data_IF_595982777888
#
_entry.id   IF_595982777888
#
_cell.length_a   1.000
_cell.length_b   1.000
_cell.length_c   1.000
_cell.angle_alpha   90.00
_cell.angle_beta   90.00
_cell.angle_gamma   90.00
#
_symmetry.space_group_name_H-M   'P 1'
#
loop_
_entity.id
_entity.type
_entity.pdbx_description
1 polymer ?
#
# COMPACT_ATOMS: atom_id res chain seq x y z
N UNK A 1 -41.92 61.74 8.28
CA UNK A 1 -41.57 60.54 7.56
C UNK A 1 -40.54 60.51 7.24
N UNK A 2 -39.79 59.41 8.10
CA UNK A 2 -38.20 58.94 7.73
C UNK A 2 -38.63 57.53 6.89
N UNK A 3 -37.71 57.66 6.31
CA UNK A 3 -36.96 56.19 5.67
C UNK A 3 -36.90 55.44 4.48
N UNK A 4 -35.79 55.83 3.82
CA UNK A 4 -35.23 54.81 2.80
C UNK A 4 -33.58 55.75 2.48
N UNK A 5 -32.68 55.70 2.59
CA UNK A 5 -31.50 55.86 2.36
C UNK A 5 -30.39 55.18 3.11
N UNK A 6 -30.89 54.44 3.65
CA UNK A 6 -29.85 53.31 4.52
C UNK A 6 -29.69 51.75 3.84
N UNK A 7 -30.26 51.37 2.40
CA UNK A 7 -30.24 50.70 1.61
C UNK A 7 -29.16 50.92 0.67
N UNK A 8 -28.98 52.14 0.22
CA UNK A 8 -28.01 52.43 -0.85
C UNK A 8 -26.84 52.32 -0.56
N UNK A 9 -26.68 52.55 0.79
CA UNK A 9 -24.74 52.43 1.23
C UNK A 9 -24.45 51.41 1.99
N UNK A 10 -25.22 50.71 1.91
CA UNK A 10 -25.29 49.50 2.35
C UNK A 10 -24.61 48.13 1.33
N UNK A 11 -24.96 48.63 -0.17
CA UNK A 11 -24.77 47.90 -1.33
C UNK A 11 -23.76 48.59 -1.86
N UNK A 12 -23.61 49.63 -1.83
CA UNK A 12 -21.99 50.41 -2.32
C UNK A 12 -20.95 50.06 -1.54
N UNK A 13 -21.41 50.11 0.20
CA UNK A 13 -20.16 49.25 1.01
C UNK A 13 -19.59 47.41 1.07
N UNK A 14 -20.67 47.14 0.80
CA UNK A 14 -20.22 45.57 0.35
C UNK A 14 -19.09 45.26 -1.36
N UNK A 15 -19.79 45.94 -2.00
CA UNK A 15 -18.98 46.13 -3.20
C UNK A 15 -17.43 46.57 -2.93
N UNK A 16 -17.03 46.96 -1.68
CA UNK A 16 -15.80 47.82 -1.95
C UNK A 16 -15.02 47.04 -0.83
N UNK A 17 -15.87 45.86 0.01
CA UNK A 17 -15.10 44.91 0.60
C UNK A 17 -15.06 43.67 -0.29
N UNK A 18 -15.01 43.38 -1.70
CA UNK A 18 -14.99 42.28 -2.31
C UNK A 18 -14.00 42.89 -2.61
N UNK A 19 -12.49 43.23 -2.47
CA UNK A 19 -11.06 43.49 -2.92
C UNK A 19 -10.04 42.40 -2.02
N UNK A 20 -11.08 41.31 -2.27
CA UNK A 20 -9.70 39.80 -2.49
C UNK A 20 -9.47 39.47 -3.48
N UNK A 21 -8.25 39.53 -3.98
CA UNK A 21 -7.25 39.69 -4.91
C UNK A 21 -7.91 39.27 -6.21
N UNK A 22 -7.73 39.77 -7.45
CA UNK A 22 -7.77 38.86 -8.72
C UNK A 22 -6.39 38.10 -8.53
N UNK A 23 -6.14 37.03 -8.38
CA UNK A 23 -5.78 36.40 -8.90
C UNK A 23 -4.88 36.15 -10.52
N UNK A 24 -4.48 36.66 -11.08
CA UNK A 24 -3.75 36.57 -12.17
C UNK A 24 -3.61 35.03 -12.88
N UNK A 25 -4.76 34.45 -12.60
CA UNK A 25 -5.11 32.97 -13.23
C UNK A 25 -4.00 33.01 -14.74
N UNK A 26 -3.13 33.26 -14.81
CA UNK A 26 -2.03 33.14 -16.10
C UNK A 26 -2.75 31.69 -16.92
N UNK A 27 -2.94 31.29 -17.93
CA UNK A 27 -3.51 29.90 -18.49
C UNK A 27 -2.36 29.22 -18.22
N UNK A 28 -1.20 29.55 -18.44
CA UNK A 28 0.05 29.44 -18.63
C UNK A 28 0.00 28.16 -16.52
N UNK A 29 -0.17 28.95 -15.86
CA UNK A 29 0.28 28.22 -14.92
C UNK A 29 -0.90 26.68 -14.44
N UNK A 30 -2.30 26.64 -14.87
CA UNK A 30 -3.35 25.36 -15.19
C UNK A 30 -2.70 24.70 -16.38
N UNK A 31 -1.99 25.18 -17.15
CA UNK A 31 -1.53 24.27 -18.65
C UNK A 31 -0.46 23.50 -17.87
N UNK A 32 0.76 24.31 -16.71
CA UNK A 32 1.41 23.36 -16.24
C UNK A 32 1.22 22.52 -15.34
N UNK A 33 -0.08 22.67 -14.95
CA UNK A 33 -0.34 21.93 -13.71
C UNK A 33 -1.73 20.89 -14.53
N UNK A 34 -1.79 20.86 -15.91
CA UNK A 34 -2.90 20.05 -16.31
C UNK A 34 -4.68 19.70 -15.77
N UNK A 35 -4.53 20.43 -14.25
CA UNK A 35 -6.03 21.01 -13.90
C UNK A 35 -5.65 22.41 -12.94
N UNK A 36 -6.95 22.86 -12.40
CA UNK A 36 -7.00 23.97 -12.01
C UNK A 36 -6.40 24.10 -10.13
N UNK A 37 -5.47 25.06 -10.02
CA UNK A 37 -4.88 24.97 -8.45
C UNK A 37 -5.70 24.77 -7.16
N UNK A 38 -7.32 24.82 -7.30
CA UNK A 38 -8.46 24.93 -6.53
C UNK A 38 -8.39 23.19 -6.96
N UNK A 39 -8.59 22.43 -7.41
CA UNK A 39 -8.64 21.22 -7.91
C UNK A 39 -7.50 20.11 -7.04
N UNK A 40 -6.44 21.01 -7.21
CA UNK A 40 -5.04 20.35 -6.20
C UNK A 40 -5.31 20.42 -5.26
N UNK A 41 -5.91 21.67 -4.45
CA UNK A 41 -5.59 22.01 -3.25
C UNK A 41 -7.13 20.96 -2.82
N UNK A 42 -8.22 20.86 -3.47
CA UNK A 42 -8.80 19.73 -2.99
C UNK A 42 -8.47 18.59 -2.62
N UNK A 43 -7.84 18.14 -3.63
CA UNK A 43 -7.16 16.31 -3.43
C UNK A 43 -6.79 16.35 -2.65
N UNK A 44 -5.19 17.39 -2.02
CA UNK A 44 -4.28 17.16 -1.09
C UNK A 44 -5.00 17.74 0.25
N UNK A 45 -6.17 18.06 0.57
CA UNK A 45 -7.07 17.98 1.41
C UNK A 45 -7.91 17.09 2.08
N UNK A 46 -8.90 16.39 0.41
CA UNK A 46 -8.70 15.32 0.77
C UNK A 46 -8.48 13.76 0.48
N UNK A 47 -6.99 13.95 0.95
CA UNK A 47 -6.15 13.01 1.03
C UNK A 47 -5.80 12.70 2.44
N UNK A 48 -5.41 14.17 2.68
CA UNK A 48 -5.18 14.33 4.22
C UNK A 48 -6.09 14.14 5.34
N UNK A 49 -7.69 14.00 4.95
CA UNK A 49 -8.88 13.94 5.85
C UNK A 49 -8.96 12.41 5.83
N UNK A 50 -8.47 11.81 4.74
CA UNK A 50 -8.38 10.04 4.71
C UNK A 50 -8.11 9.57 6.60
N UNK A 51 -8.36 8.25 7.02
CA UNK A 51 -8.05 7.73 8.18
C UNK A 51 -7.01 6.95 7.93
N UNK A 52 -5.86 7.16 8.50
CA UNK A 52 -4.29 6.31 8.66
C UNK A 52 -4.61 4.96 9.56
N UNK A 53 -4.16 3.84 8.41
CA UNK A 53 -4.07 2.89 9.27
C UNK A 53 -2.71 2.10 9.12
N UNK A 54 -1.58 2.12 9.95
CA UNK A 54 -0.47 2.17 9.79
C UNK A 54 -0.02 0.71 10.57
N UNK A 55 0.87 0.12 10.04
CA UNK A 55 1.53 -1.07 11.13
C UNK A 55 3.39 -0.77 11.17
N UNK A 56 3.76 -1.49 12.21
CA UNK A 56 5.16 -1.40 12.19
C UNK A 56 5.58 -2.55 11.60
N UNK A 57 6.73 -2.08 10.75
CA UNK A 57 7.53 -2.54 9.83
C UNK A 57 8.86 -2.39 9.92
N UNK A 58 10.07 -3.38 10.31
CA UNK A 58 11.00 -3.50 10.84
C UNK A 58 11.59 -3.81 9.28
N UNK A 59 13.05 -3.38 9.23
CA UNK A 59 13.69 -3.26 8.23
C UNK A 59 15.33 -3.36 8.54
N UNK A 60 16.18 -4.27 8.26
CA UNK A 60 17.47 -4.31 8.45
C UNK A 60 18.04 -3.45 7.22
N UNK A 61 19.04 -2.99 8.34
CA UNK A 61 20.09 -1.91 7.67
C UNK A 61 21.33 -2.36 7.14
N UNK A 62 21.87 -3.72 8.44
CA UNK A 62 22.91 -4.32 7.90
C UNK A 62 23.09 -5.54 8.98
N UNK A 63 23.70 -6.62 8.92
CA UNK A 63 23.45 -7.32 9.66
C UNK A 63 23.58 -7.55 11.28
N UNK A 64 24.01 -5.91 11.76
CA UNK A 64 23.69 -5.96 13.12
C UNK A 64 22.71 -4.38 13.83
N UNK A 65 21.91 -4.13 12.43
CA UNK A 65 20.99 -2.72 12.71
C UNK A 65 20.17 -2.78 12.11
N UNK A 66 18.37 -2.18 12.59
CA UNK A 66 17.80 -2.20 12.03
C UNK A 66 17.20 -0.59 12.47
N UNK A 67 15.76 -0.55 11.52
CA UNK A 67 15.15 0.63 11.38
C UNK A 67 13.38 -0.42 11.57
N UNK A 68 12.82 0.78 12.62
CA UNK A 68 11.33 0.29 12.46
C UNK A 68 10.89 1.29 11.70
N UNK A 69 9.60 1.69 11.23
CA UNK A 69 8.95 2.47 10.17
C UNK A 69 7.57 1.86 10.21
N UNK A 70 7.02 3.02 10.45
CA UNK A 70 5.09 2.81 10.24
C UNK A 70 4.95 3.33 8.72
N UNK A 71 3.99 2.03 8.47
CA UNK A 71 3.52 2.38 7.08
C UNK A 71 2.02 1.87 7.04
N UNK A 72 1.86 2.36 5.70
CA UNK A 72 -0.07 1.71 5.78
C UNK A 72 -0.49 -0.13 5.52
N UNK A 73 -1.46 0.07 6.08
CA UNK A 73 -1.41 -1.69 5.27
C UNK A 73 -1.03 -2.27 4.53
N UNK A 74 -0.69 -2.99 4.31
CA UNK A 74 -0.58 -3.55 2.78
C UNK A 74 0.99 -3.29 2.12
N UNK A 75 1.58 -1.99 2.94
CA UNK A 75 3.18 -1.46 2.06
C UNK A 75 3.89 -2.84 2.62
N UNK A 76 5.33 -2.93 1.78
CA UNK A 76 6.23 -3.47 2.57
C UNK A 76 7.83 -2.76 2.45
N UNK A 77 8.70 -3.17 2.41
CA UNK A 77 9.99 -3.08 2.19
C UNK A 77 10.53 -3.57 1.50
N UNK A 78 10.91 -3.33 0.62
CA UNK A 78 12.23 -4.03 -0.71
C UNK A 78 13.36 -3.11 -0.51
N UNK A 79 14.46 -3.67 -0.34
CA UNK A 79 16.06 -2.95 -0.39
C UNK A 79 15.95 -2.84 -1.87
N UNK A 80 16.72 -1.63 -2.08
CA UNK A 80 16.84 -0.82 -3.60
C UNK A 80 17.49 -0.61 -3.64
N UNK A 81 18.75 -1.36 -4.77
CA UNK A 81 19.95 -1.60 -4.93
C UNK A 81 19.91 -0.13 -5.96
N UNK A 82 21.12 0.62 -5.59
CA UNK A 82 21.14 2.22 -5.80
C UNK A 82 21.20 2.66 -6.92
N UNK A 83 20.11 3.61 -7.02
CA UNK A 83 20.00 4.91 -7.48
C UNK A 83 18.85 5.16 -7.04
N UNK A 84 18.43 5.90 -6.39
CA UNK A 84 16.70 6.69 -6.32
C UNK A 84 16.73 7.63 -7.56
N UNK A 85 16.50 7.26 -8.83
CA UNK A 85 17.14 7.94 -10.15
C UNK A 85 16.06 9.29 -10.68
N UNK A 86 14.78 9.74 -9.20
CA UNK A 86 14.21 10.44 -9.64
C UNK A 86 14.02 11.93 -9.12
N UNK A 87 15.39 11.92 -7.90
CA UNK A 87 15.25 13.77 -7.32
C UNK A 87 17.02 13.11 -6.58
N UNK A 88 17.84 14.69 -7.04
CA UNK A 88 19.04 14.72 -6.91
C UNK A 88 19.51 14.64 -5.71
N UNK A 89 20.18 13.85 -4.59
CA UNK A 89 20.37 13.96 -3.49
C UNK A 89 21.68 15.67 -3.47
N UNK A 90 22.29 15.35 -4.33
CA UNK A 90 23.78 16.11 -4.34
C UNK A 90 23.85 16.86 -5.35
N UNK A 91 24.57 17.65 -5.79
CA UNK A 91 25.00 18.57 -6.96
C UNK A 91 25.51 17.24 -8.27
N UNK A 92 24.61 17.27 -9.34
CA UNK A 92 24.51 16.16 -9.98
C UNK A 92 25.75 16.77 -10.90
N UNK A 93 26.09 17.92 -11.00
CA UNK A 93 27.71 18.61 -12.07
C UNK A 93 28.83 18.20 -11.10
N UNK A 94 28.89 18.15 -9.89
CA UNK A 94 29.71 18.24 -8.96
C UNK A 94 29.43 17.09 -8.02
N UNK A 95 29.47 15.66 -8.26
CA UNK A 95 29.11 14.57 -7.48
C UNK A 95 30.50 14.67 -6.07
N UNK A 96 29.34 14.66 -4.98
CA UNK A 96 30.85 14.65 -3.72
C UNK A 96 31.53 13.29 -3.85
N UNK A 97 32.83 13.02 -3.94
CA UNK A 97 33.16 11.85 -3.84
C UNK A 97 32.81 11.42 -2.32
N UNK A 98 32.23 10.57 -2.24
CA UNK A 98 32.17 9.63 -0.65
C UNK A 98 33.19 8.21 -0.65
N UNK A 99 34.45 8.97 -0.31
CA UNK A 99 35.41 7.98 0.14
C UNK A 99 35.45 6.36 0.67
N UNK A 100 33.72 6.42 1.31
CA UNK A 100 33.47 5.53 1.86
C UNK A 100 31.77 5.14 2.03
N UNK A 101 31.47 4.07 1.03
CA UNK A 101 30.10 3.61 0.85
C UNK A 101 29.14 3.08 2.24
N UNK A 102 29.63 3.16 2.76
CA UNK A 102 28.47 3.05 4.36
C UNK A 102 28.03 4.43 5.02
N UNK A 103 28.89 5.12 4.20
CA UNK A 103 28.31 6.65 4.77
C UNK A 103 26.80 7.70 4.12
N UNK A 104 26.81 6.78 2.59
CA UNK A 104 25.99 6.84 1.98
C UNK A 104 24.70 6.36 2.62
N UNK A 105 23.46 7.19 2.03
CA UNK A 105 21.90 6.69 2.53
C UNK A 105 21.71 5.47 1.86
N UNK A 106 21.18 4.34 3.12
CA UNK A 106 20.30 3.13 2.26
C UNK A 106 18.91 3.32 1.93
N UNK A 107 18.90 2.70 -0.04
CA UNK A 107 17.88 2.80 -0.35
C UNK A 107 16.90 1.82 -0.07
N UNK A 108 15.76 2.37 0.25
CA UNK A 108 14.44 1.47 0.79
C UNK A 108 13.15 1.77 0.04
N UNK A 109 12.59 0.63 -0.61
CA UNK A 109 11.74 0.56 -1.70
C UNK A 109 10.43 0.35 -1.12
N UNK A 110 9.17 0.99 -1.42
CA UNK A 110 7.99 0.99 -0.19
C UNK A 110 7.04 0.42 -1.29
N UNK A 111 6.87 -0.45 -1.50
CA UNK A 111 6.07 -1.33 -2.44
C UNK A 111 4.58 -2.06 -1.67
N UNK A 112 3.88 -2.15 -2.45
CA UNK A 112 2.23 -2.39 -2.38
C UNK A 112 2.18 -3.97 -3.47
N UNK A 113 1.59 -5.03 -2.45
CA UNK A 113 1.53 -6.19 -3.31
C UNK A 113 0.76 -5.95 -4.48
N UNK A 114 -0.10 -5.48 -5.03
CA UNK A 114 -1.20 -5.33 -5.93
C UNK A 114 -1.05 -3.91 -6.73
N UNK A 115 -0.17 -3.28 -6.48
CA UNK A 115 0.52 -1.88 -7.68
C UNK A 115 1.09 -2.74 -8.93
N UNK A 116 0.73 -2.63 -10.29
CA UNK A 116 1.04 -3.09 -11.86
C UNK A 116 2.44 -2.13 -12.19
N UNK A 117 2.97 -1.36 -10.88
CA UNK A 117 4.37 -0.80 -11.23
C UNK A 117 5.05 -0.34 -10.13
N UNK A 118 6.59 -0.13 -10.47
CA UNK A 118 7.11 0.59 -8.78
C UNK A 118 6.14 1.67 -8.69
N UNK A 119 6.05 2.60 -7.18
CA UNK A 119 5.64 3.27 -6.85
C UNK A 119 6.37 4.31 -7.03
N UNK A 120 7.24 3.78 -7.31
CA UNK A 120 8.51 5.41 -7.62
C UNK A 120 8.79 5.76 -5.88
N UNK A 121 8.43 5.03 -4.58
CA UNK A 121 8.70 5.33 -3.10
C UNK A 121 10.21 4.55 -3.07
N UNK A 122 10.61 5.61 -2.46
CA UNK A 122 11.75 5.21 -2.21
C UNK A 122 12.82 6.03 -0.78
N UNK A 123 12.59 5.17 0.09
CA UNK A 123 12.99 5.80 1.64
C UNK A 123 14.72 5.41 1.52
N UNK A 124 15.04 6.72 1.89
CA UNK A 124 16.59 6.68 2.12
C UNK A 124 16.65 7.28 3.44
N UNK A 125 17.85 6.10 3.94
CA UNK A 125 18.33 6.12 5.73
C UNK A 125 19.20 6.54 5.80
N UNK A 126 19.44 7.46 6.84
CA UNK A 126 21.46 7.84 6.91
C UNK A 126 21.88 8.14 8.43
N UNK A 127 22.70 7.79 8.73
CA UNK A 127 23.44 8.21 10.04
C UNK A 127 23.67 9.60 9.89
N UNK A 128 23.65 10.32 10.98
CA UNK A 128 24.61 12.27 10.88
C UNK A 128 24.55 12.49 11.96
N UNK A 129 25.64 12.78 12.91
CA UNK A 129 25.61 14.21 13.88
C UNK A 129 24.74 15.30 13.37
N UNK A 130 24.90 15.48 11.81
CA UNK A 130 24.51 16.96 11.41
C UNK A 130 22.76 17.04 10.82
N UNK A 131 21.41 17.57 11.74
CA UNK A 131 20.35 17.45 11.20
C UNK A 131 20.17 18.19 9.86
N UNK A 132 20.61 18.90 9.58
CA UNK A 132 20.90 20.28 8.12
C UNK A 132 21.60 19.57 7.39
N UNK A 133 22.19 18.48 7.03
CA UNK A 133 22.54 17.51 5.88
C UNK A 133 21.01 17.53 4.88
N UNK A 134 20.89 17.38 3.63
CA UNK A 134 19.82 17.51 2.57
C UNK A 134 19.01 18.36 2.56
N UNK A 135 19.25 19.76 3.01
CA UNK A 135 18.45 20.59 2.88
C UNK A 135 17.17 20.87 2.19
N UNK A 136 15.86 21.25 2.02
CA UNK A 136 14.86 21.48 1.06
C UNK A 136 15.67 22.91 0.29
N UNK A 137 16.69 23.50 0.41
CA UNK A 137 16.86 24.89 -0.18
C UNK A 137 18.05 23.81 -1.12
N UNK A 138 18.61 22.84 -0.84
CA UNK A 138 19.70 22.41 -1.62
C UNK A 138 19.11 21.25 -2.42
N UNK A 139 18.65 20.54 -2.16
CA UNK A 139 17.65 19.68 -3.13
C UNK A 139 16.61 20.74 -3.99
N UNK A 140 16.30 21.80 -3.87
CA UNK A 140 15.56 22.34 -4.62
C UNK A 140 16.90 23.24 -5.64
N UNK A 141 18.10 23.03 -5.85
CA UNK A 141 19.21 24.20 -6.00
C UNK A 141 19.55 22.95 -7.19
N UNK A 142 19.35 20.81 -6.87
CA UNK A 142 19.96 20.31 -7.43
C UNK A 142 19.25 19.76 -8.38
N UNK A 143 17.59 19.79 -8.42
CA UNK A 143 16.46 19.73 -8.93
C UNK A 143 15.23 21.04 -9.46
N UNK A 144 15.63 21.50 -10.81
CA UNK A 144 15.04 22.45 -11.40
C UNK A 144 14.04 21.78 -11.34
N UNK A 145 12.94 23.29 -10.72
CA UNK A 145 11.23 22.65 -10.57
C UNK A 145 10.62 24.06 -11.51
N UNK A 146 10.16 23.69 -12.89
CA UNK A 146 9.29 24.50 -12.80
C UNK A 146 7.73 25.02 -12.43
N UNK A 147 7.35 24.04 -11.28
CA UNK A 147 6.22 24.81 -10.65
C UNK A 147 6.79 24.04 -9.13
N UNK A 148 6.17 24.90 -8.41
CA UNK A 148 6.28 24.69 -6.70
C UNK A 148 5.32 24.49 -6.11
N UNK A 149 4.36 23.34 -5.40
CA UNK A 149 3.18 23.08 -5.26
C UNK A 149 3.49 23.02 -3.65
N UNK A 150 4.00 22.99 -2.99
CA UNK A 150 4.37 22.71 -1.71
C UNK A 150 6.15 23.11 -1.40
N UNK A 151 6.23 24.05 -0.43
CA UNK A 151 7.76 24.39 -0.13
C UNK A 151 7.71 24.41 1.76
N UNK A 152 8.24 23.36 2.70
CA UNK A 152 8.41 24.05 3.53
C UNK A 152 9.84 23.39 4.35
N UNK A 153 10.24 24.01 5.47
CA UNK A 153 11.34 23.18 5.73
C UNK A 153 11.75 21.77 5.99
N UNK A 154 11.40 20.83 5.67
CA UNK A 154 11.41 19.28 5.31
C UNK A 154 10.61 18.83 4.25
N UNK A 155 9.93 19.26 3.57
CA UNK A 155 8.75 19.07 2.21
C UNK A 155 9.46 19.94 1.09
N UNK A 156 9.65 19.44 -0.38
CA UNK A 156 9.59 19.70 -1.33
C UNK A 156 8.33 19.22 -2.17
N UNK A 157 7.63 19.67 -2.64
CA UNK A 157 6.82 19.03 -3.37
C UNK A 157 6.35 19.77 -5.10
N UNK A 158 6.57 19.27 -6.18
CA UNK A 158 7.26 19.83 -7.52
C UNK A 158 6.78 19.31 -8.84
N UNK A 159 6.70 20.05 -9.53
CA UNK A 159 6.82 19.60 -11.16
C UNK A 159 7.81 19.96 -11.85
N UNK A 160 8.58 19.06 -12.22
CA UNK A 160 9.67 19.31 -13.09
C UNK A 160 9.56 19.96 -14.88
N UNK A 161 10.81 20.08 -15.64
CA UNK A 161 10.21 20.37 -17.29
C UNK A 161 10.07 19.59 -17.56
N UNK A 162 9.94 18.65 -17.22
CA UNK A 162 9.10 17.11 -17.77
C UNK A 162 7.85 17.04 -17.64
N UNK A 163 7.37 17.80 -16.52
CA UNK A 163 5.96 17.85 -16.18
C UNK A 163 5.58 16.66 -15.15
N UNK A 164 6.59 15.69 -14.76
CA UNK A 164 6.55 14.93 -13.46
C UNK A 164 6.56 15.51 -12.24
N UNK A 165 5.46 14.94 -11.55
CA UNK A 165 5.47 15.49 -10.01
C UNK A 165 6.30 14.83 -9.14
N UNK A 166 6.99 15.63 -8.42
CA UNK A 166 8.00 14.89 -7.20
C UNK A 166 7.42 15.11 -6.31
N UNK A 167 7.95 14.17 -4.90
CA UNK A 167 7.96 14.30 -3.57
C UNK A 167 9.14 14.39 -2.84
N UNK A 168 9.85 15.59 -2.40
CA UNK A 168 10.49 15.17 -1.58
C UNK A 168 10.56 15.84 -0.01
N UNK A 169 10.67 14.69 1.10
CA UNK A 169 10.14 14.67 2.62
C UNK A 169 11.76 14.52 3.20
N UNK A 170 11.82 15.39 3.96
CA UNK A 170 12.91 14.81 5.08
C UNK A 170 11.97 14.91 6.81
N UNK A 171 12.59 13.64 7.73
CA UNK A 171 12.56 14.01 8.56
C UNK A 171 13.90 13.43 9.63
N UNK A 172 14.43 14.62 10.70
CA UNK A 172 15.36 13.74 11.32
C UNK A 172 14.97 13.40 13.07
N UNK A 173 15.57 12.23 13.03
CA UNK A 173 15.45 11.32 14.63
C UNK A 173 16.66 11.76 15.17
N UNK A 174 16.81 12.81 16.38
CA UNK A 174 17.53 13.36 16.95
C UNK A 174 18.16 12.40 18.05
N UNK A 175 17.27 11.68 18.64
CA UNK A 175 17.73 10.47 19.72
C UNK A 175 18.57 9.25 18.78
N UNK A 176 18.11 8.94 17.22
CA UNK A 176 18.87 7.95 16.97
C UNK A 176 19.66 7.91 15.96
N UNK A 177 20.00 9.72 15.57
CA UNK A 177 20.91 10.71 15.08
C UNK A 177 20.67 10.26 13.35
N UNK A 178 19.44 9.98 13.27
CA UNK A 178 18.99 9.48 11.54
C UNK A 178 18.59 10.47 11.05
N UNK A 179 18.52 10.28 9.35
CA UNK A 179 17.73 11.14 8.41
C UNK A 179 17.27 9.86 7.77
N UNK A 180 15.88 10.13 7.32
CA UNK A 180 15.00 9.95 6.67
C UNK A 180 14.35 10.94 5.45
N UNK A 181 14.60 10.33 4.18
CA UNK A 181 14.79 10.92 3.10
C UNK A 181 13.93 10.36 2.27
N UNK A 182 12.15 10.84 2.28
CA UNK A 182 11.14 10.37 1.71
C UNK A 182 11.12 10.88 0.04
N UNK A 183 11.36 10.22 -0.99
CA UNK A 183 11.36 10.67 -2.63
C UNK A 183 9.97 9.60 -3.37
N UNK A 184 9.49 10.30 -3.89
CA UNK A 184 8.82 9.89 -4.93
C UNK A 184 8.34 10.52 -6.18
N UNK A 185 8.20 9.68 -7.36
CA UNK A 185 7.86 10.24 -8.51
C UNK A 185 6.26 9.50 -9.20
N UNK A 186 5.57 10.23 -9.41
CA UNK A 186 4.30 9.80 -9.60
C UNK A 186 4.15 9.15 -10.97
N UNK A 187 3.76 7.84 -11.26
CA UNK A 187 3.65 7.31 -12.88
C UNK A 187 2.97 8.12 -13.03
N UNK A 188 2.93 8.22 -14.83
CA UNK A 188 1.80 8.86 -15.78
C UNK A 188 1.07 8.27 -15.60
N UNK A 189 -0.46 8.88 -15.28
CA UNK A 189 -1.94 8.46 -15.08
C UNK A 189 -2.58 9.07 -16.51
N UNK A 190 -3.40 8.61 -16.83
CA UNK A 190 -4.73 8.86 -18.04
C UNK A 190 -5.64 10.45 -17.32
N UNK A 191 -5.42 10.03 -16.25
CA UNK A 191 -6.10 11.41 -15.39
C UNK A 191 -5.29 11.99 -14.47
N UNK A 192 -5.04 13.17 -14.61
CA UNK A 192 -4.59 13.76 -13.51
C UNK A 192 -5.01 14.48 -12.40
N UNK A 193 -5.80 14.07 -12.21
CA UNK A 193 -6.36 13.95 -10.50
C UNK A 193 -6.12 12.94 -10.10
N UNK A 194 -5.43 11.96 -10.75
CA UNK A 194 -5.00 10.49 -10.31
C UNK A 194 -3.77 10.50 -9.77
N UNK A 195 -2.46 11.55 -10.67
CA UNK A 195 -1.67 11.71 -10.05
C UNK A 195 -1.58 13.27 -9.40
N UNK A 196 -2.17 13.75 -8.88
CA UNK A 196 -2.22 14.28 -7.48
C UNK A 196 -2.31 13.78 -6.24
N UNK A 197 -3.22 12.53 -6.64
CA UNK A 197 -4.03 11.94 -5.12
C UNK A 197 -2.79 10.80 -5.66
N UNK A 198 -1.78 10.18 -6.17
CA UNK A 198 -0.86 9.83 -5.91
C UNK A 198 0.13 9.98 -5.03
N UNK A 199 0.45 11.42 -5.52
CA UNK A 199 1.37 12.43 -4.93
C UNK A 199 1.37 12.79 -3.39
N UNK A 200 -0.21 12.66 -3.28
CA UNK A 200 -0.42 13.78 -1.86
C UNK A 200 -0.58 12.51 -0.74
N UNK A 201 -1.39 10.78 -1.78
CA UNK A 201 -0.92 9.73 -0.77
C UNK A 201 0.32 9.58 -0.46
N UNK A 202 1.41 9.36 -1.24
CA UNK A 202 2.75 9.40 -1.03
C UNK A 202 3.68 10.26 -0.02
N UNK A 203 2.83 11.50 0.00
CA UNK A 203 3.23 13.02 1.05
C UNK A 203 2.26 12.32 2.22
N UNK A 204 1.49 11.81 2.40
CA UNK A 204 0.66 11.67 3.42
C UNK A 204 1.49 10.49 4.26
N UNK A 205 1.72 9.44 3.63
CA UNK A 205 2.59 8.17 3.96
C UNK A 205 4.01 8.60 4.31
N UNK A 206 4.61 9.59 3.68
CA UNK A 206 5.79 9.87 4.08
C UNK A 206 5.50 11.01 5.66
N UNK A 207 4.70 12.04 5.68
CA UNK A 207 4.40 12.46 7.05
C UNK A 207 3.86 11.27 8.37
N UNK A 208 3.99 10.36 7.94
CA UNK A 208 3.20 9.36 8.93
C UNK A 208 4.67 8.41 9.32
N UNK A 209 5.96 7.65 8.70
CA UNK A 209 7.05 7.08 8.51
C UNK A 209 7.40 6.69 10.16
N UNK A 210 7.39 8.06 11.39
CA UNK A 210 7.55 7.80 12.43
C UNK A 210 6.64 8.08 13.63
N UNK A 211 5.14 7.96 13.20
CA UNK A 211 4.18 8.00 14.16
C UNK A 211 3.85 6.52 14.79
N UNK A 212 4.52 6.00 15.80
CA UNK A 212 4.65 5.05 16.57
C UNK A 212 3.05 4.91 17.37
N UNK A 213 2.80 5.99 17.66
CA UNK A 213 1.74 6.01 18.42
C UNK A 213 0.22 5.99 18.14
N UNK A 214 0.68 6.08 16.42
CA UNK A 214 -0.62 5.61 15.93
C UNK A 214 -0.56 4.26 14.75
N UNK A 215 -0.02 3.33 15.91
CA UNK A 215 0.33 2.30 15.24
C UNK A 215 -1.61 1.94 15.46
N UNK A 216 -1.81 1.01 14.28
CA UNK A 216 -2.83 0.09 13.97
C UNK A 216 -3.42 -1.37 14.99
N UNK A 217 -4.17 -0.90 16.44
CA UNK A 217 -4.42 -2.35 16.96
C UNK A 217 -5.00 -3.61 15.91
N UNK A 218 -4.17 -4.34 15.79
CA UNK A 218 -5.07 -5.78 15.27
C UNK A 218 -6.08 -5.83 15.15
N UNK A 219 -6.77 -5.59 16.44
CA UNK A 219 -8.00 -6.16 16.98
C UNK A 219 -9.40 -5.49 15.92
N UNK A 220 -9.89 -6.22 15.48
CA UNK A 220 -11.17 -5.52 14.36
C UNK A 220 -10.97 -5.53 12.76
N UNK A 221 -9.96 -5.17 12.62
CA UNK A 221 -9.58 -4.73 11.37
C UNK A 221 -10.67 -5.45 10.44
N UNK A 222 -11.37 -4.59 9.30
CA UNK A 222 -12.04 -4.98 8.16
C UNK A 222 -11.85 -4.56 7.19
N UNK A 223 -12.00 -4.87 5.50
CA UNK A 223 -11.42 -4.53 4.53
C UNK A 223 -12.50 -3.10 4.35
N UNK A 224 -13.71 -3.15 4.94
CA UNK A 224 -14.81 -1.84 4.94
C UNK A 224 -14.34 -0.59 5.74
N UNK A 225 -13.56 -1.21 6.88
CA UNK A 225 -12.11 0.36 7.76
C UNK A 225 -11.20 0.46 6.77
N UNK A 226 -10.36 -0.38 6.24
CA UNK A 226 -9.38 0.04 5.62
C UNK A 226 -9.49 0.85 4.41
N UNK A 227 -10.37 -0.05 3.22
CA UNK A 227 -10.58 1.12 2.08
C UNK A 227 -10.73 2.48 2.02
N UNK A 228 -11.67 3.10 3.17
CA UNK A 228 -11.71 4.42 3.30
C UNK A 228 -10.64 4.96 3.61
N UNK A 229 -9.45 4.36 3.58
CA UNK A 229 -7.82 4.99 4.01
C UNK A 229 -7.09 5.06 2.82
N UNK A 230 -7.46 3.97 1.86
CA UNK A 230 -6.70 3.82 1.33
C UNK A 230 -6.66 5.23 0.16
N UNK A 231 -5.55 5.79 -0.84
CA UNK A 231 -6.39 6.33 -1.82
C UNK A 231 -6.34 5.92 -3.01
N UNK A 232 -7.03 7.15 -4.04
CA UNK A 232 -7.75 6.58 -5.59
C UNK A 232 -7.12 5.52 -6.37
N UNK A 233 -5.82 5.86 -6.06
CA UNK A 233 -5.25 5.19 -6.79
C UNK A 233 -4.77 3.19 -6.72
N UNK A 234 -4.56 3.48 -5.44
CA UNK A 234 -4.61 2.18 -4.60
C UNK A 234 -6.10 1.52 -4.94
N UNK A 235 -7.02 2.00 -4.71
CA UNK A 235 -8.28 1.62 -4.34
C UNK A 235 -8.81 1.24 -5.85
N UNK A 236 -8.23 1.57 -7.29
CA UNK A 236 -7.95 1.64 -8.60
C UNK A 236 -7.46 -0.03 -8.83
N UNK A 237 -6.21 0.02 -8.44
CA UNK A 237 -5.08 -1.19 -8.66
C UNK A 237 -5.83 -2.53 -8.45
N UNK A 238 -6.39 -2.49 -6.66
CA UNK A 238 -7.28 -3.54 -5.62
C UNK A 238 -8.50 -4.25 -6.89
N UNK A 239 -9.17 -3.18 -7.28
CA UNK A 239 -10.17 -3.26 -8.20
C UNK A 239 -10.58 -3.33 -9.58
N UNK A 240 -9.34 -3.28 -10.01
CA UNK A 240 -8.86 -4.01 -11.51
C UNK A 240 -8.50 -5.53 -11.22
N UNK A 241 -7.77 -5.69 -10.53
CA UNK A 241 -7.22 -6.86 -9.65
C UNK A 241 -8.66 -8.26 -9.43
N UNK A 242 -9.33 -7.85 -8.47
CA UNK A 242 -9.99 -8.38 -8.02
C UNK A 242 -11.31 -8.50 -9.65
N UNK A 243 -11.48 -7.87 -10.41
CA UNK A 243 -12.57 -7.62 -11.16
C UNK A 243 -12.02 -9.12 -12.28
N UNK A 244 -11.00 -8.79 -12.44
CA UNK A 244 -10.29 -10.20 -13.07
C UNK A 244 -9.94 -11.28 -12.57
N UNK A 245 -10.10 -11.26 -11.36
CA UNK A 245 -10.11 -12.50 -10.87
C UNK A 245 -11.73 -13.03 -11.30
N UNK A 246 -12.45 -12.19 -10.82
CA UNK A 246 -13.95 -12.35 -10.98
C UNK A 246 -14.29 -12.92 -12.40
N UNK A 247 -13.57 -12.34 -13.29
CA UNK A 247 -14.10 -13.02 -14.55
C UNK A 247 -13.31 -14.44 -15.08
N UNK A 248 -12.13 -14.31 -14.27
CA UNK A 248 -11.16 -15.81 -14.70
C UNK A 248 -12.26 -16.61 -13.97
N UNK A 249 -12.48 -16.60 -12.65
CA UNK A 249 -13.62 -17.58 -11.68
C UNK A 249 -14.79 -17.17 -12.92
N UNK A 250 -15.58 -16.59 -13.28
CA UNK A 250 -16.38 -16.94 -14.07
C UNK A 250 -16.41 -17.84 -15.13
N UNK A 251 -15.30 -18.10 -16.05
CA UNK A 251 -14.87 -18.47 -17.28
C UNK A 251 -14.38 -19.57 -16.69
N UNK A 252 -14.04 -19.97 -15.61
CA UNK A 252 -13.59 -21.66 -15.13
C UNK A 252 -15.08 -22.04 -14.58
N UNK A 253 -16.01 -21.39 -14.60
CA UNK A 253 -17.35 -21.87 -13.82
C UNK A 253 -18.15 -22.32 -14.95
N UNK A 254 -17.85 -21.89 -16.39
CA UNK A 254 -18.62 -22.13 -17.57
C UNK A 254 -17.80 -23.63 -18.30
N UNK A 255 -16.89 -24.17 -17.71
CA UNK A 255 -16.14 -25.56 -17.93
C UNK A 255 -16.23 -26.65 -17.39
N UNK A 256 -15.94 -27.90 -17.67
CA UNK A 256 -15.99 -28.86 -16.25
C UNK A 256 -14.34 -29.14 -15.77
N UNK A 257 -13.54 -28.29 -15.95
CA UNK A 257 -12.65 -27.87 -15.65
C UNK A 257 -12.29 -28.08 -14.38
N UNK A 258 -11.06 -28.56 -13.81
CA UNK A 258 -10.02 -28.16 -12.93
C UNK A 258 -8.57 -27.46 -13.04
N UNK A 259 -8.28 -26.57 -12.39
CA UNK A 259 -6.96 -25.35 -12.72
C UNK A 259 -6.64 -24.77 -11.37
N UNK A 260 -5.10 -24.99 -11.56
CA UNK A 260 -4.45 -24.04 -10.88
C UNK A 260 -3.65 -22.62 -11.41
N UNK A 261 -4.39 -21.47 -10.53
CA UNK A 261 -3.90 -20.12 -11.04
C UNK A 261 -2.78 -19.55 -9.84
N UNK A 262 -1.87 -19.58 -10.50
CA UNK A 262 -0.69 -19.45 -10.09
C UNK A 262 -0.65 -17.37 -10.32
N UNK A 263 -0.24 -16.66 -9.36
CA UNK A 263 0.04 -15.29 -9.87
C UNK A 263 1.17 -14.70 -8.76
N UNK A 264 1.70 -13.18 -8.81
CA UNK A 264 3.43 -13.08 -8.04
C UNK A 264 2.38 -12.89 -6.78
N UNK A 265 1.69 -13.07 -6.37
CA UNK A 265 1.22 -12.22 -4.68
C UNK A 265 -0.01 -12.97 -4.00
N UNK A 266 -0.68 -14.36 -4.53
CA UNK A 266 -1.48 -15.45 -4.04
C UNK A 266 -0.86 -16.62 -5.16
N UNK A 267 -1.57 -17.62 -4.47
CA UNK A 267 -1.98 -19.03 -5.20
C UNK A 267 -3.52 -19.35 -5.16
N UNK A 268 -4.03 -19.16 -6.32
CA UNK A 268 -5.83 -19.52 -6.66
C UNK A 268 -5.67 -21.07 -7.03
N UNK A 269 -6.24 -21.67 -5.79
CA UNK A 269 -6.51 -22.94 -6.28
C UNK A 269 -7.85 -23.45 -6.47
N UNK A 270 -8.77 -23.61 -7.63
CA UNK A 270 -9.60 -23.73 -8.20
C UNK A 270 -10.49 -25.10 -7.85
N UNK A 271 -11.10 -25.52 -7.17
CA UNK A 271 -11.89 -26.90 -7.34
C UNK A 271 -13.13 -26.77 -7.34
N UNK A 272 -13.64 -27.84 -8.35
CA UNK A 272 -15.25 -28.01 -7.85
C UNK A 272 -15.57 -29.51 -7.59
N UNK A 273 -17.09 -28.87 -6.71
CA UNK A 273 -17.47 -30.06 -5.09
C UNK A 273 -17.58 -31.60 -6.26
N UNK A 274 -17.70 -31.58 -7.46
CA UNK A 274 -17.80 -32.97 -8.24
C UNK A 274 -16.49 -33.96 -8.25
N UNK A 275 -15.52 -33.49 -8.36
CA UNK A 275 -14.47 -34.10 -8.48
C UNK A 275 -12.96 -34.42 -7.36
N UNK A 276 -13.77 -35.02 -6.56
CA UNK A 276 -13.14 -35.54 -5.27
C UNK A 276 -11.99 -36.40 -5.22
N UNK A 277 -11.30 -37.01 -6.67
CA UNK A 277 -10.97 -38.46 -6.78
C UNK A 277 -9.53 -38.34 -7.73
N UNK A 278 -9.48 -37.22 -7.84
CA UNK A 278 -8.14 -37.19 -9.40
C UNK A 278 -7.37 -36.57 -8.66
N UNK A 279 -6.20 -37.64 -8.19
CA UNK A 279 -4.84 -37.80 -7.91
C UNK A 279 -4.12 -36.43 -8.01
N UNK A 280 -3.37 -35.76 -7.26
CA UNK A 280 -2.57 -34.82 -7.50
C UNK A 280 -2.15 -33.86 -5.82
N UNK A 281 -3.63 -34.19 -5.11
CA UNK A 281 -3.78 -33.33 -4.18
C UNK A 281 -4.46 -33.98 -3.33
N UNK A 282 -4.04 -34.26 -2.31
CA UNK A 282 -4.33 -34.85 -0.84
C UNK A 282 -5.06 -33.73 0.00
N UNK A 283 -5.16 -32.59 -0.48
CA UNK A 283 -5.71 -31.58 0.65
C UNK A 283 -6.81 -31.26 0.69
N UNK A 284 -7.39 -32.45 0.02
CA UNK A 284 -9.16 -32.73 0.60
C UNK A 284 -8.96 -33.65 1.30
N UNK A 285 -8.27 -33.85 1.85
CA UNK A 285 -7.95 -35.16 3.39
C UNK A 285 -8.21 -33.84 4.38
N UNK A 286 -8.21 -32.94 4.15
CA UNK A 286 -8.73 -31.80 5.59
C UNK A 286 -10.03 -31.57 5.68
N UNK A 287 -10.40 -31.23 4.59
CA UNK A 287 -12.11 -31.22 4.10
C UNK A 287 -12.73 -31.81 3.90
N UNK A 288 -12.18 -33.46 3.42
CA UNK A 288 -13.53 -34.46 3.35
C UNK A 288 -13.23 -35.41 4.15
N UNK A 289 -12.06 -35.50 5.80
CA UNK A 289 -12.73 -35.97 6.44
C UNK A 289 -13.33 -35.39 7.59
N UNK A 290 -13.47 -33.99 7.44
CA UNK A 290 -14.79 -32.95 8.16
C UNK A 290 -15.99 -32.80 7.86
N UNK A 291 -15.72 -33.37 6.49
CA UNK A 291 -17.37 -33.70 5.26
C UNK A 291 -17.93 -32.82 5.19
N UNK A 292 -17.29 -31.67 5.08
CA UNK A 292 -17.57 -30.12 5.01
C UNK A 292 -17.80 -29.05 4.20
N UNK A 293 -19.19 -28.73 3.76
CA UNK A 293 -19.40 -27.86 2.58
C UNK A 293 -19.86 -26.76 2.66
N UNK A 294 -19.20 -25.41 3.45
CA UNK A 294 -19.94 -24.81 3.73
C UNK A 294 -19.17 -23.73 4.22
N UNK A 295 -19.71 -22.39 4.68
CA UNK A 295 -19.02 -21.45 5.33
C UNK A 295 -18.29 -22.40 7.11
N UNK A 296 -17.01 -21.82 7.21
CA UNK A 296 -16.67 -22.42 8.66
C UNK A 296 -17.23 -22.18 9.66
N UNK A 297 -18.16 -21.50 9.93
CA UNK A 297 -19.48 -21.32 10.72
C UNK A 297 -19.69 -22.70 11.19
N UNK A 298 -19.33 -24.02 10.26
CA UNK A 298 -20.29 -25.24 10.85
C UNK A 298 -19.03 -26.44 11.01
N UNK A 299 -17.61 -25.51 11.24
CA UNK A 299 -16.57 -26.63 11.39
C UNK A 299 -16.22 -26.18 13.23
N UNK A 300 -16.82 -27.16 13.90
CA UNK A 300 -16.19 -27.19 15.52
C UNK A 300 -14.43 -27.01 15.47
N UNK A 301 -14.16 -25.75 15.15
CA UNK A 301 -12.43 -26.50 15.24
C UNK A 301 -11.49 -26.69 16.80
N UNK A 302 -12.45 -26.75 17.41
CA UNK A 302 -11.65 -27.17 18.82
C UNK A 302 -10.72 -27.94 18.94
N UNK A 303 -10.32 -28.70 18.26
CA UNK A 303 -10.05 -30.36 18.34
C UNK A 303 -9.28 -31.00 16.97
N UNK A 304 -9.89 -30.90 15.75
CA UNK A 304 -10.01 -31.95 14.34
C UNK A 304 -9.31 -31.40 13.59
N UNK A 305 -7.54 -30.52 12.95
CA UNK A 305 -7.17 -30.04 11.88
C UNK A 305 -5.91 -31.01 12.39
N UNK A 306 -6.04 -32.21 10.93
CA UNK A 306 -4.63 -33.03 11.09
C UNK A 306 -4.56 -32.32 9.87
N UNK A 307 -2.94 -33.20 9.68
CA UNK A 307 -2.29 -32.93 8.51
C UNK A 307 -2.41 -32.44 7.26
N UNK A 308 -1.99 -31.49 6.63
CA UNK A 308 -1.89 -31.14 5.14
C UNK A 308 -1.48 -30.48 4.82
N UNK A 309 -1.05 -30.32 3.72
CA UNK A 309 0.25 -29.87 2.47
C UNK A 309 -0.29 -29.16 1.18
N UNK A 310 0.19 -28.03 0.97
CA UNK A 310 0.74 -27.80 -0.45
C UNK A 310 1.78 -27.63 -1.11
N UNK A 311 1.28 -28.45 -2.42
CA UNK A 311 2.94 -28.97 -3.35
C UNK A 311 3.47 -27.61 -4.19
N UNK A 312 4.46 -27.17 -3.52
CA UNK A 312 5.36 -26.38 -4.41
C UNK A 312 5.57 -25.20 -4.24
N UNK A 313 5.11 -24.62 -2.78
CA UNK A 313 5.79 -23.12 -2.49
C UNK A 313 6.99 -23.73 -1.90
N UNK A 314 6.82 -24.11 -0.67
CA UNK A 314 8.65 -24.80 -0.03
C UNK A 314 8.90 -26.20 -0.65
N UNK A 315 10.04 -26.39 -0.63
CA UNK A 315 10.56 -27.96 -1.02
C UNK A 315 9.95 -29.04 -0.74
N UNK A 316 9.50 -29.07 0.21
CA UNK A 316 8.28 -30.07 0.44
C UNK A 316 6.92 -30.07 1.38
N UNK A 317 6.47 -31.03 1.72
CA UNK A 317 5.24 -31.44 2.27
C UNK A 317 5.33 -30.83 3.56
N UNK A 318 5.04 -29.21 3.68
CA UNK A 318 5.05 -28.31 5.08
C UNK A 318 3.21 -28.72 5.71
N UNK A 319 3.45 -28.83 6.88
CA UNK A 319 1.81 -29.00 7.73
C UNK A 319 1.21 -27.34 8.15
N UNK A 320 0.27 -27.36 8.09
CA UNK A 320 -0.59 -26.05 8.36
C UNK A 320 -0.84 -26.78 9.82
N UNK A 321 -0.87 -25.77 10.64
CA UNK A 321 -1.51 -25.23 12.32
C UNK A 321 -2.27 -24.02 11.82
N UNK A 322 -3.84 -24.53 12.25
CA UNK A 322 -4.60 -23.37 12.58
C UNK A 322 -4.49 -22.66 13.74
N UNK A 323 -4.47 -20.96 13.35
CA UNK A 323 -4.74 -20.27 14.30
C UNK A 323 -5.80 -19.30 15.02
N UNK A 324 -6.18 -19.15 13.92
CA UNK A 324 -8.06 -18.61 14.52
C UNK A 324 -8.89 -18.53 13.38
N UNK A 325 -9.88 -18.17 13.66
CA UNK A 325 -11.14 -17.78 12.76
C UNK A 325 -10.95 -16.40 12.28
N UNK A 326 -10.82 -15.74 11.04
CA UNK A 326 -10.90 -14.58 10.67
C UNK A 326 -12.41 -13.90 10.43
N UNK A 327 -13.31 -15.22 9.88
CA UNK A 327 -14.57 -14.56 9.28
C UNK A 327 -15.10 -16.74 9.23
N UNK A 328 -16.37 -16.08 9.03
CA UNK A 328 -17.60 -17.54 8.57
C UNK A 328 -16.85 -17.81 7.22
N UNK A 329 -16.01 -17.16 6.11
CA UNK A 329 -15.58 -17.33 5.16
C UNK A 329 -14.11 -17.50 5.34
N UNK A 330 -13.52 -16.87 6.22
CA UNK A 330 -12.14 -17.26 6.07
C UNK A 330 -10.90 -17.75 7.43
N UNK A 331 -10.09 -18.69 7.50
CA UNK A 331 -9.09 -19.26 8.38
C UNK A 331 -8.09 -18.49 8.03
N UNK A 332 -7.34 -18.11 9.68
CA UNK A 332 -5.64 -18.17 9.40
C UNK A 332 -5.03 -19.39 9.99
N UNK A 333 -4.02 -19.68 9.43
CA UNK A 333 -3.18 -20.69 9.43
C UNK A 333 -1.73 -20.55 9.51
N UNK A 334 -0.80 -21.35 10.38
CA UNK A 334 0.71 -21.28 9.67
C UNK A 334 1.23 -22.38 9.65
N UNK A 335 2.71 -22.28 8.81
CA UNK A 335 3.02 -23.58 8.09
C UNK A 335 4.53 -23.79 9.07
N UNK A 336 5.20 -24.38 9.43
CA UNK A 336 6.49 -24.39 9.12
C UNK A 336 7.19 -25.28 8.42
N UNK A 337 8.27 -24.30 8.08
CA UNK A 337 9.22 -24.76 6.33
C UNK A 337 9.85 -26.38 7.61
N UNK A 338 9.58 -27.38 6.22
CA UNK A 338 9.90 -28.97 7.30
C UNK A 338 11.42 -28.69 6.65
N UNK A 339 12.44 -28.24 6.19
CA UNK A 339 13.37 -28.24 5.91
C UNK A 339 14.65 -28.03 7.04
N UNK A 340 15.04 -29.13 7.90
CA UNK A 340 15.58 -28.81 8.85
C UNK A 340 16.86 -27.66 8.91
N UNK A 341 17.50 -27.45 7.68
CA UNK A 341 18.85 -26.79 7.62
C UNK A 341 18.47 -25.36 7.64
N UNK A 342 18.06 -24.54 8.24
CA UNK A 342 17.32 -23.69 8.65
C UNK A 342 17.10 -22.90 9.55
N UNK A 343 17.87 -22.75 10.15
CA UNK A 343 17.49 -22.34 11.75
C UNK A 343 17.03 -21.11 12.51
N UNK A 344 16.33 -20.53 10.93
CA UNK A 344 16.10 -19.02 11.06
C UNK A 344 14.68 -18.75 10.50
N UNK A 345 13.91 -19.28 9.65
CA UNK A 345 13.13 -19.05 9.28
C UNK A 345 11.37 -19.08 9.93
N UNK A 346 11.12 -17.70 10.35
CA UNK A 346 9.98 -18.16 10.86
C UNK A 346 8.45 -18.65 10.73
N UNK A 347 7.63 -19.43 10.71
CA UNK A 347 6.30 -20.34 10.13
C UNK A 347 5.73 -18.92 9.10
N UNK A 348 5.58 -19.44 8.15
CA UNK A 348 4.80 -18.76 7.16
C UNK A 348 3.15 -18.31 7.39
N UNK A 349 2.95 -17.29 7.42
CA UNK A 349 1.18 -17.64 7.98
C UNK A 349 0.86 -17.36 6.65
N UNK A 350 -0.92 -17.83 6.22
CA UNK A 350 -1.66 -18.09 5.22
C UNK A 350 -2.65 -17.37 5.53
N UNK A 351 -4.00 -16.87 4.92
CA UNK A 351 -5.16 -16.84 4.95
C UNK A 351 -6.11 -17.85 4.14
N UNK A 352 -6.70 -18.57 4.17
CA UNK A 352 -7.44 -19.60 3.56
C UNK A 352 -9.11 -18.75 3.51
N UNK A 353 -9.17 -18.51 1.56
CA UNK A 353 -10.88 -17.87 2.14
C UNK A 353 -11.54 -18.80 1.40
N UNK A 354 -12.50 -19.50 1.71
CA UNK A 354 -13.70 -20.20 1.09
C UNK A 354 -14.74 -19.40 0.62
N UNK A 355 -15.15 -19.54 -1.17
CA UNK A 355 -15.67 -19.07 -1.61
C UNK A 355 -17.26 -19.98 -2.30
N UNK A 356 -17.96 -20.00 -1.73
CA UNK A 356 -19.18 -21.18 -1.64
C UNK A 356 -20.74 -20.36 -2.99
N UNK A 357 -20.34 -21.26 -4.15
CA UNK A 357 -21.39 -21.06 -5.48
C UNK A 357 -22.42 -22.02 -5.78
N UNK A 358 -23.43 -21.43 -6.38
CA UNK A 358 -24.19 -23.08 -6.95
C UNK A 358 -23.10 -24.12 -7.10
N UNK A 359 -22.56 -23.83 -8.54
CA UNK A 359 -21.33 -24.58 -9.13
C UNK A 359 -20.46 -25.16 -8.59
N UNK A 360 -20.18 -24.78 -6.88
CA UNK A 360 -18.84 -25.20 -6.43
C UNK A 360 -18.42 -24.88 -5.80
N UNK A 361 -16.93 -24.86 -4.72
CA UNK A 361 -16.56 -24.31 -4.00
C UNK A 361 -15.35 -23.98 -4.35
N UNK A 362 -14.39 -23.08 -3.99
CA UNK A 362 -13.33 -22.37 -3.93
C UNK A 362 -12.37 -21.66 -2.63
N UNK A 363 -10.86 -22.00 -2.60
CA UNK A 363 -10.55 -21.72 -2.28
C UNK A 363 -9.40 -20.35 -2.48
N UNK A 364 -9.12 -19.11 -2.22
CA UNK A 364 -8.40 -18.42 -2.26
C UNK A 364 -7.08 -19.08 -1.30
N UNK A 365 -5.69 -18.42 -1.20
CA UNK A 365 -4.77 -19.03 -0.26
C UNK A 365 -3.46 -17.67 -0.30
N UNK A 366 -3.57 -16.91 0.15
CA UNK A 366 -2.05 -16.29 0.35
C UNK A 366 -1.79 -15.95 1.33
N UNK A 367 0.18 -15.90 1.56
CA UNK A 367 0.54 -15.05 2.22
C UNK A 367 -0.06 -14.18 2.93
N UNK A 368 0.18 -14.33 4.57
CA UNK A 368 -0.60 -12.83 4.95
C UNK A 368 0.73 -13.11 6.97
N UNK A 369 0.40 -11.85 7.29
CA UNK A 369 1.12 -11.79 9.17
C UNK A 369 0.12 -12.76 9.66
N UNK A 370 1.19 -12.75 11.10
CA UNK A 370 0.83 -13.65 12.01
C UNK A 370 -0.84 -13.01 12.40
N UNK A 371 -0.93 -12.36 12.30
CA UNK A 371 -2.44 -11.79 12.88
C UNK A 371 -3.66 -11.73 11.79
N UNK A 372 -3.21 -12.12 10.64
CA UNK A 372 -3.98 -12.11 9.07
C UNK A 372 -4.84 -10.76 8.89
N UNK A 373 -4.38 -9.74 9.26
CA UNK A 373 -4.66 -8.65 8.92
C UNK A 373 -4.13 -8.04 8.30
N UNK A 374 -3.31 -8.29 7.26
CA UNK A 374 -3.26 -7.08 6.05
C UNK A 374 -4.07 -6.91 5.57
N UNK A 375 -3.80 -6.44 4.34
CA UNK A 375 -4.50 -5.76 3.15
C UNK A 375 -4.86 -7.12 2.28
N UNK A 376 -4.26 -8.21 1.81
CA UNK A 376 -5.06 -9.15 0.80
C UNK A 376 -5.42 -10.09 1.79
N UNK A 377 -5.59 -10.58 3.36
CA UNK A 377 -6.13 -11.22 4.02
C UNK A 377 -7.60 -10.40 3.80
N UNK A 378 -7.78 -9.30 4.54
CA UNK A 378 -9.28 -8.14 4.44
C UNK A 378 -9.67 -8.42 3.49
N UNK A 379 -9.22 -8.17 2.34
CA UNK A 379 -9.36 -8.37 0.94
C UNK A 379 -10.33 -9.55 0.04
N UNK A 380 -9.21 -10.67 0.58
CA UNK A 380 -9.65 -12.16 0.19
C UNK A 380 -11.10 -12.27 1.11
N UNK A 381 -10.55 -11.86 2.19
CA UNK A 381 -12.34 -12.27 3.68
C UNK A 381 -12.97 -11.30 3.12
N UNK A 382 -12.78 -10.12 2.59
CA UNK A 382 -14.22 -9.27 1.67
C UNK A 382 -14.63 -10.26 0.57
N UNK A 383 -13.54 -10.73 -0.51
CA UNK A 383 -14.27 -10.49 -1.98
C UNK A 383 -15.13 -12.15 -1.68
N UNK A 384 -14.14 -13.14 -1.09
CA UNK A 384 -15.00 -14.32 -0.86
C UNK A 384 -16.31 -14.37 -0.18
N UNK A 385 -17.12 -13.37 0.45
CA UNK A 385 -18.35 -13.00 1.52
C UNK A 385 -19.02 -12.36 -0.07
N UNK A 386 -18.84 -11.31 -0.72
CA UNK A 386 -19.36 -10.46 -1.61
C UNK A 386 -19.20 -10.74 -3.29
N UNK A 387 -18.75 -12.19 -3.09
CA UNK A 387 -18.56 -12.39 -5.40
C UNK A 387 -20.13 -13.26 -5.44
N UNK A 388 -20.29 -12.48 -6.13
CA UNK A 388 -21.49 -13.28 -6.94
C UNK A 388 -21.04 -13.02 -8.46
N UNK A 389 -20.93 -14.58 -8.74
CA UNK A 389 -20.70 -15.62 -9.80
C UNK A 389 -21.83 -16.55 -10.33
#
# INVERSE_FOLDING_TARGET
MRKSYFGLFITSFLFLLSCGGKEKDTGYTDMLMGIPQSSIDSIRKAEDQKPVYLKKLTFDIDSASSVDLMLPLGNYLKEYSFSSPNINLEDPENPTQVEDDSLLPLGISIKNNLSDGDSGEVLMVGKSDNPNIYSVTDIKKFNPAEKILLEDKNTLIFIDSFGHKKLYYRQYDTASKRYYLYTAETPKYNDEKLEYAALFSAYRKAKNLLAFDKETPSESLTWEKVKSGLSEVELKSYGRYYTSLQKELKYFLKDNDSADIRKPNFDLYLYRDHIHSQKGIDQTKILADSGFSGTFDELPFENRFTDGYFQGKYGYDDKFKFIKRISNSSILVSAEDADHYSYSSPPGYFIISSIKTDKGQFYLISMTNKDGNDIIALMNDYFSKHLKI
#
